data_IF_621733374222
#
_entry.id   IF_621733374222
#
_cell.length_a   1.000
_cell.length_b   1.000
_cell.length_c   1.000
_cell.angle_alpha   90.00
_cell.angle_beta   90.00
_cell.angle_gamma   90.00
#
_symmetry.space_group_name_H-M   'P 1'
#
loop_
_entity.id
_entity.type
_entity.pdbx_description
1 polymer ?
#
# COMPACT_ATOMS: atom_id res chain seq x y z
N UNK A 1 9.78 56.57 81.77
CA UNK A 1 8.43 56.44 82.77
C UNK A 1 7.27 56.87 82.03
N UNK A 2 6.96 56.16 82.13
CA UNK A 2 5.60 55.88 80.62
C UNK A 2 4.94 55.11 79.83
N UNK A 3 3.87 53.98 80.85
CA UNK A 3 3.15 53.13 79.88
C UNK A 3 2.26 54.03 79.00
N UNK A 4 1.95 53.58 78.00
CA UNK A 4 0.40 52.97 77.48
C UNK A 4 0.28 52.54 75.88
N UNK A 5 0.27 51.50 75.66
CA UNK A 5 -1.04 50.55 75.28
C UNK A 5 -1.93 51.16 74.16
N UNK A 6 -1.95 50.60 73.17
CA UNK A 6 -3.07 49.76 72.46
C UNK A 6 -3.75 49.35 70.85
N UNK A 7 -3.82 48.17 70.66
CA UNK A 7 -4.18 47.66 69.41
C UNK A 7 -4.63 47.99 68.30
N UNK A 8 -4.01 47.06 67.15
CA UNK A 8 -5.13 46.27 65.99
C UNK A 8 -5.57 46.81 64.57
N UNK A 9 -4.85 46.62 64.40
CA UNK A 9 -5.33 45.52 62.67
C UNK A 9 -5.15 46.63 60.97
N UNK A 10 -4.31 45.95 60.16
CA UNK A 10 -4.83 45.88 58.99
C UNK A 10 -4.31 46.85 57.70
N UNK A 11 -3.65 46.32 57.03
CA UNK A 11 -4.37 45.79 55.22
C UNK A 11 -2.86 46.01 54.01
N UNK A 12 -3.37 44.73 53.60
CA UNK A 12 -2.20 44.33 52.44
C UNK A 12 -3.01 44.73 51.48
N UNK A 13 -2.17 45.77 50.73
CA UNK A 13 -2.45 46.13 49.24
C UNK A 13 -1.21 45.17 48.26
N UNK A 14 -0.86 44.88 47.75
CA UNK A 14 -0.27 44.38 46.84
C UNK A 14 -0.75 44.62 45.30
N UNK A 15 -0.13 45.59 44.73
CA UNK A 15 -0.30 46.11 43.71
C UNK A 15 0.33 45.30 42.69
N UNK A 16 -1.28 44.26 41.59
CA UNK A 16 -1.06 44.16 40.49
C UNK A 16 -1.10 44.27 39.41
N UNK A 17 0.24 44.44 39.19
CA UNK A 17 0.52 45.15 37.35
C UNK A 17 -0.62 44.09 36.73
N UNK A 18 -1.52 44.27 35.78
CA UNK A 18 -2.47 43.13 34.72
C UNK A 18 -1.78 43.98 33.44
N UNK A 19 -0.91 42.65 33.12
CA UNK A 19 0.30 42.85 31.66
C UNK A 19 -1.21 43.09 30.65
N UNK A 20 -2.38 43.23 30.19
CA UNK A 20 -2.48 43.08 28.88
C UNK A 20 -1.95 42.17 27.19
N UNK A 21 -1.66 40.67 28.09
CA UNK A 21 -0.88 40.03 26.57
C UNK A 21 -2.26 39.84 25.93
N UNK A 22 -1.92 40.31 24.33
CA UNK A 22 -2.95 40.18 23.15
C UNK A 22 -2.26 39.24 22.70
N UNK A 23 -2.83 37.92 23.30
CA UNK A 23 -2.73 36.71 22.17
C UNK A 23 -3.42 36.87 21.02
N UNK A 24 -2.18 37.20 20.02
CA UNK A 24 -2.28 36.68 18.84
C UNK A 24 -3.21 35.36 18.58
N UNK A 25 -4.13 36.00 18.33
CA UNK A 25 -5.51 34.62 17.58
C UNK A 25 -4.30 33.92 16.66
N UNK A 26 -4.65 32.60 16.98
CA UNK A 26 -4.12 31.72 15.62
C UNK A 26 -4.38 31.94 14.99
N UNK A 27 -3.19 32.33 13.81
CA UNK A 27 -3.86 32.41 12.50
C UNK A 27 -4.03 31.16 12.18
N UNK A 28 -5.41 31.15 11.31
CA UNK A 28 -5.53 29.78 10.54
C UNK A 28 -5.07 29.46 9.85
N UNK A 29 -4.20 28.31 9.73
CA UNK A 29 -3.65 27.96 8.76
C UNK A 29 -4.63 27.62 7.81
N UNK A 30 -4.25 28.44 6.33
CA UNK A 30 -4.64 27.92 5.33
C UNK A 30 -4.31 27.29 4.70
N UNK A 31 -4.85 25.96 4.78
CA UNK A 31 -4.20 24.50 3.87
C UNK A 31 -3.96 24.86 2.25
N UNK A 32 -2.67 24.62 2.07
CA UNK A 32 -2.10 25.19 0.64
C UNK A 32 -2.71 24.28 -0.30
N UNK A 33 -3.14 24.50 -1.45
CA UNK A 33 -3.43 23.61 -2.59
C UNK A 33 -2.30 22.68 -2.73
N UNK A 34 -2.62 21.08 -3.13
CA UNK A 34 -1.99 19.90 -3.21
C UNK A 34 -2.30 19.02 -4.04
N UNK A 35 -1.42 18.64 -4.44
CA UNK A 35 -1.80 17.08 -5.52
C UNK A 35 -1.34 15.98 -4.23
N UNK A 36 -1.74 14.95 -4.01
CA UNK A 36 -1.38 13.52 -3.46
C UNK A 36 -1.39 12.36 -3.93
N UNK A 37 -0.62 11.54 -3.84
CA UNK A 37 -1.13 9.81 -3.97
C UNK A 37 -1.67 9.06 -2.58
N UNK A 38 -2.63 8.49 -2.98
CA UNK A 38 -3.01 7.75 -1.57
C UNK A 38 -2.91 6.20 -2.40
N UNK A 39 -2.92 5.38 -1.33
CA UNK A 39 -1.76 5.39 -0.38
C UNK A 39 -0.70 6.55 -0.42
N UNK A 40 0.16 6.95 0.47
CA UNK A 40 1.59 7.58 0.08
C UNK A 40 2.75 6.57 0.49
N UNK A 41 2.45 5.78 0.94
CA UNK A 41 3.41 4.43 1.01
C UNK A 41 2.49 3.35 0.91
N UNK A 42 3.02 2.23 0.20
CA UNK A 42 2.49 1.05 0.15
C UNK A 42 3.44 0.13 -0.11
N UNK A 43 3.77 -1.51 0.31
CA UNK A 43 4.24 -2.57 0.12
C UNK A 43 3.38 -3.78 -0.48
N UNK A 44 4.19 -4.14 -1.70
CA UNK A 44 4.01 -5.44 -2.23
C UNK A 44 5.02 -6.48 -3.04
N UNK A 45 4.47 -7.67 -3.16
CA UNK A 45 5.79 -8.31 -3.49
C UNK A 45 5.92 -8.25 -5.18
N UNK A 46 6.79 -8.51 -5.11
CA UNK A 46 7.76 -9.15 -6.63
C UNK A 46 6.49 -10.18 -7.46
N UNK A 47 5.88 -9.66 -8.84
CA UNK A 47 4.96 -10.27 -9.66
C UNK A 47 3.18 -10.19 -9.07
N UNK A 48 3.18 -9.39 -7.94
CA UNK A 48 1.67 -8.66 -7.52
C UNK A 48 1.32 -7.55 -7.92
N UNK A 49 0.06 -6.94 -8.34
CA UNK A 49 -0.04 -5.71 -8.55
C UNK A 49 -0.52 -4.68 -7.19
N UNK A 50 -0.56 -3.62 -7.58
CA UNK A 50 -1.13 -2.45 -6.50
C UNK A 50 -1.37 -1.48 -6.90
N UNK A 51 -2.58 -0.26 -6.30
CA UNK A 51 -3.24 0.33 -6.94
C UNK A 51 -3.03 1.75 -6.25
N UNK A 52 -2.98 2.57 -6.69
CA UNK A 52 -2.41 4.14 -6.10
C UNK A 52 -3.99 4.97 -6.44
N UNK A 53 -4.25 5.88 -5.84
CA UNK A 53 -5.28 7.14 -6.35
C UNK A 53 -4.27 8.76 -6.14
N UNK A 54 -4.46 9.41 -7.33
CA UNK A 54 -4.05 10.68 -7.11
C UNK A 54 -4.87 11.64 -7.07
N UNK A 55 -4.92 12.45 -6.12
CA UNK A 55 -5.69 13.33 -4.86
C UNK A 55 -5.54 14.55 -5.12
N UNK A 56 -6.61 15.26 -5.70
CA UNK A 56 -6.62 16.79 -5.28
C UNK A 56 -7.15 17.81 -4.20
N UNK A 57 -6.20 18.69 -3.80
CA UNK A 57 -7.07 19.43 -2.88
C UNK A 57 -6.76 21.06 -3.43
N UNK A 58 -7.59 21.76 -4.08
CA UNK A 58 -7.88 23.41 -4.31
C UNK A 58 -7.74 24.14 -3.34
N UNK A 59 -7.66 23.38 -2.23
CA UNK A 59 -7.53 25.01 -0.95
C UNK A 59 -8.83 25.41 -1.23
N UNK A 60 -8.67 26.81 -1.38
CA UNK A 60 -9.54 28.13 -1.70
C UNK A 60 -9.18 28.39 -3.57
N UNK A 61 -8.71 28.10 -4.13
CA UNK A 61 -8.50 28.08 -5.64
C UNK A 61 -9.93 27.72 -6.50
N UNK A 62 -10.10 28.24 -7.06
CA UNK A 62 -11.18 27.90 -8.54
C UNK A 62 -10.05 26.89 -9.36
N UNK A 63 -10.34 25.86 -9.60
CA UNK A 63 -9.13 25.15 -10.72
C UNK A 63 -9.71 25.31 -12.22
N UNK A 64 -9.61 25.74 -13.05
CA UNK A 64 -9.93 25.82 -14.63
C UNK A 64 -9.34 24.33 -15.50
N UNK A 65 -8.53 23.87 -14.84
CA UNK A 65 -7.86 22.89 -15.52
C UNK A 65 -6.60 22.30 -15.16
N UNK A 66 -6.18 21.30 -15.65
CA UNK A 66 -4.61 20.84 -15.13
C UNK A 66 -4.58 19.56 -16.16
N UNK A 67 -2.77 19.58 -16.21
CA UNK A 67 -1.78 18.35 -16.35
C UNK A 67 -1.77 17.75 -15.50
N UNK A 68 -1.62 16.23 -15.17
CA UNK A 68 -0.88 15.39 -14.14
C UNK A 68 -0.03 14.38 -14.48
N UNK A 69 1.11 14.54 -14.18
CA UNK A 69 1.92 13.39 -14.64
C UNK A 69 2.56 12.76 -13.56
N UNK A 70 2.47 11.64 -13.52
CA UNK A 70 3.19 10.67 -12.83
C UNK A 70 4.35 9.69 -13.23
N UNK A 71 5.57 10.24 -12.82
CA UNK A 71 6.79 9.43 -13.24
C UNK A 71 6.77 7.49 -12.12
N UNK A 72 7.04 6.56 -12.86
CA UNK A 72 7.84 5.60 -12.00
C UNK A 72 8.80 4.50 -12.40
N UNK A 73 9.15 3.94 -11.73
CA UNK A 73 10.03 3.15 -12.50
C UNK A 73 9.91 1.96 -13.63
N UNK A 74 9.99 1.50 -14.67
CA UNK A 74 9.62 1.38 -15.97
C UNK A 74 9.93 0.20 -15.82
N UNK A 75 11.34 -0.27 -15.04
CA UNK A 75 12.29 -1.51 -15.25
C UNK A 75 11.73 -2.21 -13.68
N UNK A 76 10.96 -1.77 -13.03
CA UNK A 76 10.90 -2.86 -11.91
C UNK A 76 9.02 -3.09 -12.14
N UNK A 77 8.07 -2.07 -12.56
CA UNK A 77 6.80 -2.36 -12.84
C UNK A 77 6.49 -1.59 -13.63
N UNK A 78 5.33 -2.25 -14.56
CA UNK A 78 4.46 -1.46 -15.52
C UNK A 78 2.80 -1.32 -15.21
N UNK A 79 2.37 -0.56 -16.40
CA UNK A 79 0.94 -0.13 -16.37
C UNK A 79 0.67 -0.06 -18.04
N UNK A 80 -1.06 0.09 -17.58
CA UNK A 80 -1.52 0.21 -19.32
C UNK A 80 -2.50 1.21 -18.99
N UNK A 81 -2.96 1.52 -20.55
CA UNK A 81 -4.57 2.53 -20.36
C UNK A 81 -5.78 1.68 -19.77
N UNK A 82 -5.69 0.22 -19.94
CA UNK A 82 -6.85 -0.44 -19.66
C UNK A 82 -6.73 -0.50 -17.80
N UNK A 83 -5.64 0.03 -17.34
CA UNK A 83 -5.05 0.10 -15.82
C UNK A 83 -5.63 1.48 -15.38
N UNK A 84 -5.21 2.67 -16.15
CA UNK A 84 -6.05 4.10 -15.32
C UNK A 84 -7.26 4.41 -15.49
N UNK A 85 -7.80 4.98 -14.70
CA UNK A 85 -9.12 5.37 -14.30
C UNK A 85 -8.84 7.07 -14.28
N UNK A 86 -8.78 7.45 -14.92
CA UNK A 86 -9.54 9.07 -15.12
C UNK A 86 -10.71 9.60 -14.38
N UNK A 87 -10.98 10.86 -13.62
CA UNK A 87 -11.87 11.63 -13.32
C UNK A 87 -12.16 12.76 -13.48
N UNK A 88 -13.41 12.74 -14.11
CA UNK A 88 -13.95 14.40 -14.78
C UNK A 88 -14.00 15.19 -14.10
N UNK A 89 -13.20 15.49 -12.67
CA UNK A 89 -13.76 16.27 -11.64
C UNK A 89 -14.20 18.00 -12.41
N UNK A 90 -13.86 18.47 -13.25
CA UNK A 90 -13.53 19.60 -13.69
C UNK A 90 -14.91 19.56 -14.51
N UNK A 91 -15.75 18.76 -14.90
CA UNK A 91 -16.95 18.29 -16.02
C UNK A 91 -16.42 18.99 -17.65
N UNK A 92 -15.67 19.33 -17.37
CA UNK A 92 -14.48 19.34 -18.73
C UNK A 92 -13.77 18.69 -20.26
N UNK A 93 -13.31 19.29 -20.85
CA UNK A 93 -12.98 18.24 -21.70
C UNK A 93 -11.66 17.57 -21.03
N UNK A 94 -11.38 15.99 -21.81
CA UNK A 94 -10.30 15.30 -20.97
C UNK A 94 -9.46 14.68 -22.44
N UNK A 95 -7.90 14.72 -21.47
CA UNK A 95 -7.29 14.81 -22.80
C UNK A 95 -6.64 13.03 -21.68
N UNK A 96 -6.57 12.25 -22.28
CA UNK A 96 -5.81 10.71 -21.22
C UNK A 96 -7.04 10.09 -20.94
N UNK A 97 -6.35 9.43 -20.01
CA UNK A 97 -4.90 9.20 -19.58
C UNK A 97 -4.28 8.24 -20.41
N UNK A 98 -2.93 8.93 -21.03
CA UNK A 98 -1.98 8.42 -21.73
C UNK A 98 -0.79 7.43 -21.25
N UNK A 99 -0.66 6.10 -21.16
CA UNK A 99 0.09 5.87 -20.84
C UNK A 99 1.64 5.55 -21.91
N UNK A 100 2.62 6.75 -21.03
CA UNK A 100 4.20 5.70 -21.89
C UNK A 100 5.23 5.25 -20.80
N UNK A 101 6.19 4.70 -21.47
CA UNK A 101 7.33 3.77 -20.57
C UNK A 101 7.74 4.74 -19.59
N UNK A 102 7.49 4.53 -17.90
CA UNK A 102 7.52 5.48 -16.98
C UNK A 102 7.04 6.23 -16.47
N UNK A 103 6.00 6.96 -17.51
CA UNK A 103 4.75 7.46 -17.29
C UNK A 103 3.51 7.44 -17.41
N UNK A 104 2.39 8.00 -16.70
CA UNK A 104 1.11 7.92 -16.67
C UNK A 104 0.68 9.55 -16.85
N UNK A 105 0.13 10.21 -17.49
CA UNK A 105 -0.74 11.56 -18.14
C UNK A 105 -1.72 11.60 -17.85
N UNK A 106 -2.57 12.90 -17.20
CA UNK A 106 -4.09 12.86 -17.85
C UNK A 106 -4.29 14.24 -17.35
N UNK A 107 -4.95 15.21 -18.48
CA UNK A 107 -5.24 16.53 -18.19
C UNK A 107 -6.55 16.90 -18.85
N UNK A 108 -6.99 17.35 -17.61
CA UNK A 108 -8.32 18.49 -18.42
C UNK A 108 -8.27 19.82 -18.74
N UNK A 109 -9.39 20.44 -19.26
CA UNK A 109 -9.55 21.53 -19.43
C UNK A 109 -11.09 22.27 -19.10
N UNK A 110 -11.51 23.30 -18.54
CA UNK A 110 -13.42 23.45 -18.37
C UNK A 110 -12.85 24.87 -19.02
N UNK A 111 -13.86 25.24 -19.18
CA UNK A 111 -14.62 26.80 -19.70
C UNK A 111 -15.27 27.63 -18.45
N UNK A 112 -15.32 26.52 -17.36
CA UNK A 112 -15.89 27.01 -15.77
C UNK A 112 -15.39 26.55 -14.53
N UNK A 113 -14.59 27.32 -14.45
CA UNK A 113 -13.58 27.56 -13.15
C UNK A 113 -14.59 26.77 -11.45
N UNK A 114 -13.79 25.34 -10.82
CA UNK A 114 -14.67 24.82 -9.89
C UNK A 114 -13.85 24.85 -8.62
N UNK A 115 -14.51 25.70 -7.87
CA UNK A 115 -13.93 26.48 -6.36
C UNK A 115 -14.27 25.14 -5.70
N UNK A 116 -12.83 25.32 -4.66
CA UNK A 116 -12.82 24.19 -3.39
C UNK A 116 -12.47 22.92 -3.97
N UNK A 117 -12.53 22.79 -5.08
CA UNK A 117 -12.42 21.42 -5.34
C UNK A 117 -11.44 20.00 -4.73
N UNK A 118 -12.20 19.73 -4.35
CA UNK A 118 -10.99 17.89 -3.80
C UNK A 118 -11.68 17.31 -4.08
N UNK A 119 -10.62 15.63 -4.72
CA UNK A 119 -11.34 14.42 -5.08
C UNK A 119 -9.97 13.74 -5.95
N UNK A 120 -10.94 12.53 -6.40
CA UNK A 120 -9.89 12.03 -7.28
C UNK A 120 -9.39 12.44 -8.34
N UNK A 121 -8.52 12.52 -8.82
CA UNK A 121 -8.16 12.66 -10.15
C UNK A 121 -8.07 11.70 -11.10
N UNK A 122 -7.35 10.53 -10.77
CA UNK A 122 -6.89 9.39 -11.04
C UNK A 122 -6.66 8.06 -10.51
N UNK A 123 -6.81 7.00 -11.06
CA UNK A 123 -6.95 5.86 -10.24
C UNK A 123 -5.86 5.33 -11.02
N UNK A 124 -4.54 4.88 -10.76
CA UNK A 124 -3.63 4.10 -11.80
C UNK A 124 -3.47 2.52 -10.68
N UNK A 125 -3.38 1.68 -11.48
CA UNK A 125 -2.69 -0.23 -10.65
C UNK A 125 -1.67 -0.27 -11.70
N UNK A 126 -0.50 -0.38 -10.94
CA UNK A 126 0.32 -1.34 -10.99
C UNK A 126 0.68 -2.20 -11.40
N UNK A 127 1.49 -2.85 -11.98
CA UNK A 127 1.83 -4.56 -12.03
C UNK A 127 3.50 -4.61 -11.92
N UNK A 128 4.04 -5.61 -10.98
CA UNK A 128 5.56 -5.45 -10.30
C UNK A 128 6.12 -6.72 -11.36
N UNK A 129 7.03 -6.19 -11.92
CA UNK A 129 7.96 -7.68 -12.71
C UNK A 129 8.35 -8.16 -11.63
N UNK A 130 8.25 -9.67 -11.91
CA UNK A 130 8.46 -10.73 -10.54
C UNK A 130 10.18 -10.55 -10.46
N UNK A 131 11.16 -10.56 -12.01
CA UNK A 131 12.37 -10.13 -11.72
C UNK A 131 12.84 -8.64 -10.76
N UNK A 132 11.61 -7.87 -10.10
CA UNK A 132 11.98 -6.71 -9.87
C UNK A 132 12.52 -7.00 -8.61
N UNK A 133 13.80 -6.09 -8.19
CA UNK A 133 14.63 -6.04 -6.97
C UNK A 133 14.14 -5.45 -5.78
N UNK A 134 14.11 -6.68 -5.15
CA UNK A 134 13.42 -5.95 -3.15
C UNK A 134 14.10 -4.78 -2.74
N UNK A 135 13.21 -3.72 -3.07
CA UNK A 135 13.75 -1.93 -2.44
C UNK A 135 12.47 -1.36 -2.47
N UNK A 136 13.09 0.19 -2.32
CA UNK A 136 11.87 1.13 -2.34
C UNK A 136 11.53 1.34 -3.29
N UNK A 137 10.86 2.04 -4.04
CA UNK A 137 10.73 2.91 -5.38
C UNK A 137 9.79 4.19 -5.07
N UNK A 138 9.92 5.18 -5.67
CA UNK A 138 9.73 6.70 -6.02
C UNK A 138 8.55 6.60 -7.12
N UNK A 139 7.51 6.92 -6.70
CA UNK A 139 6.20 7.46 -7.44
C UNK A 139 6.42 8.84 -7.53
N UNK A 140 6.58 9.69 -8.35
CA UNK A 140 6.60 11.31 -8.29
C UNK A 140 5.59 12.17 -9.04
N UNK A 141 5.06 13.13 -8.52
CA UNK A 141 4.25 13.94 -9.39
C UNK A 141 4.84 15.10 -9.92
N UNK A 142 4.14 15.37 -11.09
CA UNK A 142 4.39 16.59 -12.02
C UNK A 142 3.19 17.34 -12.21
N UNK A 143 2.89 18.65 -12.29
CA UNK A 143 1.47 18.75 -12.14
C UNK A 143 1.35 20.63 -13.01
N UNK A 144 1.03 20.63 -13.90
CA UNK A 144 0.46 21.94 -14.25
C UNK A 144 -1.03 22.42 -13.84
N UNK A 145 -1.17 23.33 -12.98
CA UNK A 145 -2.54 23.48 -12.73
C UNK A 145 -2.94 24.90 -12.54
N UNK A 146 -4.34 25.42 -13.38
CA UNK A 146 -4.39 26.81 -14.07
C UNK A 146 -5.75 26.95 -12.77
N UNK A 147 -5.65 28.38 -12.92
CA UNK A 147 -6.84 29.25 -11.87
C UNK A 147 -8.00 29.70 -12.82
N UNK A 148 -9.05 30.17 -12.39
CA UNK A 148 -9.92 31.06 -13.31
C UNK A 148 -9.55 32.35 -13.71
N UNK A 149 -8.20 32.63 -13.98
CA UNK A 149 -7.75 33.19 -14.24
C UNK A 149 -6.93 33.24 -15.45
N UNK A 150 -6.44 32.07 -15.84
CA UNK A 150 -6.36 30.97 -16.51
C UNK A 150 -4.20 31.34 -16.24
N UNK A 151 -4.02 31.88 -14.72
CA UNK A 151 -2.48 31.55 -13.94
C UNK A 151 -2.03 30.14 -13.55
N UNK A 152 -0.89 29.90 -13.21
CA UNK A 152 -0.85 28.76 -12.69
C UNK A 152 -0.55 28.86 -11.03
N UNK A 153 -1.54 28.16 -10.37
CA UNK A 153 -2.11 27.74 -9.01
C UNK A 153 -0.73 28.30 -8.00
N UNK A 154 -0.54 29.23 -7.65
CA UNK A 154 0.85 29.63 -6.35
C UNK A 154 0.58 28.82 -5.20
N UNK A 155 1.80 27.80 -5.15
CA UNK A 155 2.25 27.46 -3.92
C UNK A 155 1.83 25.68 -3.61
N UNK A 156 1.04 25.47 -4.67
CA UNK A 156 0.94 23.94 -4.98
C UNK A 156 1.78 22.69 -4.78
N UNK A 157 1.25 22.28 -3.37
CA UNK A 157 2.34 20.98 -3.10
C UNK A 157 2.34 20.02 -3.75
N UNK A 158 2.94 19.15 -4.14
CA UNK A 158 3.05 17.89 -4.85
C UNK A 158 3.56 16.80 -3.28
N UNK A 159 3.20 15.70 -2.57
CA UNK A 159 2.90 14.78 -1.85
C UNK A 159 3.28 13.47 -2.90
N UNK A 160 4.37 13.35 -2.97
CA UNK A 160 4.73 11.95 -3.52
C UNK A 160 4.48 10.51 -2.76
N UNK A 161 4.58 9.56 -3.84
CA UNK A 161 4.10 8.37 -2.99
C UNK A 161 5.25 7.72 -3.19
N UNK A 162 5.43 6.17 -2.55
CA UNK A 162 5.86 5.21 -2.95
C UNK A 162 5.89 3.58 -2.85
N UNK A 163 6.57 2.53 -3.51
CA UNK A 163 5.94 1.35 -2.87
C UNK A 163 7.28 1.04 -2.49
N UNK A 164 6.95 -0.26 -1.28
CA UNK A 164 8.40 -1.31 -1.23
C UNK A 164 7.88 -2.32 -1.75
N UNK A 165 8.96 -2.55 -2.56
CA UNK A 165 8.74 -4.20 -3.13
C UNK A 165 9.17 -5.01 -2.61
N UNK A 166 8.64 -6.00 -2.22
CA UNK A 166 9.20 -7.18 -1.42
C UNK A 166 9.74 -8.61 -2.55
N UNK A 167 10.84 -9.10 -1.61
CA UNK A 167 11.28 -10.46 -2.77
C UNK A 167 9.96 -11.18 -3.35
N UNK A 168 9.89 -11.94 -4.73
CA UNK A 168 8.68 -12.85 -5.06
C UNK A 168 9.33 -13.91 -4.09
N UNK A 169 7.84 -14.06 -3.41
CA UNK A 169 7.38 -14.98 -2.71
C UNK A 169 7.26 -16.29 -3.55
N UNK A 170 8.17 -17.28 -3.28
CA UNK A 170 8.05 -18.55 -3.82
C UNK A 170 8.26 -19.61 -2.77
N UNK A 171 7.11 -20.49 -3.19
CA UNK A 171 6.95 -21.66 -1.93
C UNK A 171 7.57 -22.72 -2.98
N UNK A 172 8.33 -23.10 -2.04
CA UNK A 172 9.76 -24.49 -2.43
C UNK A 172 9.18 -25.63 -1.37
N UNK A 173 8.58 -26.76 -2.21
CA UNK A 173 8.14 -27.81 -1.66
C UNK A 173 9.30 -28.66 -2.08
N UNK A 174 10.10 -29.38 -1.31
CA UNK A 174 11.15 -30.42 -1.57
C UNK A 174 10.55 -31.78 -0.86
N UNK A 175 10.83 -32.53 -1.22
CA UNK A 175 10.67 -34.24 -1.53
C UNK A 175 11.80 -34.83 -1.61
N UNK A 176 12.22 -35.82 -0.68
CA UNK A 176 13.38 -36.50 -0.53
C UNK A 176 12.80 -37.72 0.17
N UNK A 177 13.33 -38.54 -0.98
CA UNK A 177 13.54 -40.37 -0.56
C UNK A 177 14.25 -40.09 0.15
N UNK A 178 14.28 -41.13 1.44
CA UNK A 178 15.02 -41.78 2.91
C UNK A 178 15.86 -42.92 1.82
N UNK A 179 17.35 -43.25 1.57
CA UNK A 179 17.52 -44.20 1.57
C UNK A 179 18.09 -45.51 2.05
N UNK A 180 17.00 -46.58 1.27
CA UNK A 180 17.13 -47.94 2.29
C UNK A 180 16.56 -49.31 1.91
N UNK A 181 17.18 -49.62 0.47
CA UNK A 181 16.57 -50.03 -0.54
C UNK A 181 16.50 -51.72 0.50
N UNK A 182 15.40 -52.34 0.37
CA UNK A 182 15.08 -53.70 -0.82
C UNK A 182 13.52 -53.88 -0.74
N UNK A 183 13.27 -53.65 -1.99
CA UNK A 183 11.26 -53.33 -2.24
C UNK A 183 10.82 -51.88 -1.41
N UNK A 184 11.54 -50.89 -2.03
CA UNK A 184 11.42 -49.23 -1.36
C UNK A 184 9.82 -48.96 -1.55
N UNK A 185 8.80 -48.74 -0.85
CA UNK A 185 7.91 -48.12 -1.19
C UNK A 185 8.33 -46.68 -1.99
N UNK A 186 8.10 -46.63 -3.23
CA UNK A 186 9.00 -44.96 -4.41
C UNK A 186 7.68 -44.39 -4.17
N UNK A 187 7.68 -43.57 -3.19
CA UNK A 187 6.58 -42.43 -3.35
C UNK A 187 6.67 -41.20 -4.31
N UNK A 188 5.55 -40.93 -4.83
CA UNK A 188 4.99 -39.91 -6.02
C UNK A 188 4.27 -38.80 -5.07
N UNK A 189 4.51 -37.58 -5.02
CA UNK A 189 3.79 -36.71 -4.83
C UNK A 189 3.05 -35.56 -5.89
N UNK A 190 1.95 -35.30 -5.96
CA UNK A 190 0.98 -34.89 -7.10
C UNK A 190 0.09 -34.14 -6.47
N UNK A 191 -0.43 -33.29 -7.19
CA UNK A 191 -2.30 -32.23 -7.14
C UNK A 191 -1.93 -31.30 -6.44
N UNK A 192 -0.78 -30.86 -5.81
CA UNK A 192 -0.89 -29.60 -4.92
C UNK A 192 -1.58 -28.61 -5.37
N UNK A 193 -2.24 -28.49 -3.90
CA UNK A 193 -3.80 -27.58 -4.39
C UNK A 193 -3.48 -26.82 -2.71
N UNK A 194 -3.81 -24.99 -2.94
CA UNK A 194 -4.15 -24.31 -1.76
C UNK A 194 -5.35 -23.64 -1.62
N UNK A 195 -6.09 -23.47 -1.38
CA UNK A 195 -7.25 -22.64 -1.02
C UNK A 195 -7.59 -21.78 0.06
N UNK A 196 -7.94 -20.88 0.43
CA UNK A 196 -7.95 -19.61 -1.05
C UNK A 196 -6.64 -19.40 -1.53
N UNK A 197 -6.08 -18.62 -2.57
CA UNK A 197 -5.04 -18.17 -2.89
C UNK A 197 -4.21 -16.94 -2.23
N UNK A 198 -5.51 -16.03 -1.24
CA UNK A 198 -5.14 -14.99 -0.96
C UNK A 198 -5.97 -14.96 0.28
N UNK A 199 -5.30 -14.50 1.29
CA UNK A 199 -6.11 -14.63 2.81
C UNK A 199 -5.68 -13.38 3.66
N UNK A 200 -6.78 -12.25 4.41
CA UNK A 200 -6.08 -11.95 5.72
C UNK A 200 -5.51 -12.22 6.59
N UNK A 201 -4.81 -11.80 7.23
CA UNK A 201 -4.36 -11.77 8.64
C UNK A 201 -5.32 -12.54 9.54
N UNK A 202 -5.06 -13.64 10.00
CA UNK A 202 -5.89 -14.83 10.64
C UNK A 202 -6.84 -15.76 10.02
N UNK A 203 -6.89 -15.56 8.13
CA UNK A 203 -7.77 -16.23 8.54
C UNK A 203 -6.90 -17.54 8.14
N UNK A 204 -8.09 -18.63 7.52
CA UNK A 204 -7.30 -20.40 7.36
C UNK A 204 -6.73 -20.36 6.29
N UNK A 205 -5.92 -20.97 5.68
CA UNK A 205 -5.85 -21.72 4.43
C UNK A 205 -5.56 -23.08 4.82
N UNK A 206 -6.52 -23.63 3.35
CA UNK A 206 -6.38 -25.16 3.07
C UNK A 206 -5.00 -25.59 2.17
N UNK A 207 -4.13 -26.37 2.44
CA UNK A 207 -3.13 -26.69 1.95
C UNK A 207 -3.06 -28.63 1.49
N UNK A 208 -3.44 -28.87 0.81
CA UNK A 208 -3.83 -30.30 0.12
C UNK A 208 -2.51 -30.79 -1.26
N UNK A 209 -1.71 -32.36 -0.69
CA UNK A 209 -1.32 -32.83 -1.66
C UNK A 209 -1.59 -34.20 -1.89
N UNK A 210 -1.44 -34.94 -3.01
CA UNK A 210 -1.86 -36.27 -3.08
C UNK A 210 -0.72 -36.78 -3.15
N UNK A 211 -0.80 -38.05 -2.48
CA UNK A 211 0.63 -39.26 -2.10
C UNK A 211 0.26 -40.24 -2.68
N UNK A 212 1.12 -40.43 -3.72
CA UNK A 212 0.88 -41.77 -4.11
C UNK A 212 2.21 -43.03 -3.95
N UNK A 213 1.62 -43.69 -3.39
CA UNK A 213 2.88 -45.35 -3.36
C UNK A 213 2.82 -46.05 -4.69
N UNK A 214 4.18 -45.84 -5.24
CA UNK A 214 3.94 -45.98 -6.96
C UNK A 214 5.19 -47.80 -6.10
N UNK A 215 5.67 -47.95 -4.90
CA UNK A 215 6.00 -49.30 -4.82
C UNK A 215 5.33 -50.37 -5.01
N UNK A 216 5.91 -51.54 -5.25
CA UNK A 216 4.87 -52.61 -5.00
C UNK A 216 4.57 -53.37 -3.07
N UNK A 217 5.21 -52.59 -2.38
CA UNK A 217 5.24 -52.62 -0.79
C UNK A 217 4.53 -51.83 -0.18
N UNK A 218 3.90 -51.70 1.20
CA UNK A 218 3.19 -50.71 2.13
C UNK A 218 3.81 -50.14 2.94
N UNK A 219 3.72 -48.86 2.14
CA UNK A 219 5.32 -48.52 2.92
C UNK A 219 4.61 -46.70 3.82
N UNK A 220 5.13 -46.37 4.81
CA UNK A 220 4.85 -44.85 5.78
C UNK A 220 5.60 -44.12 5.29
N UNK A 221 4.91 -42.76 4.78
CA UNK A 221 5.34 -41.59 4.28
C UNK A 221 5.29 -40.69 5.05
N UNK A 222 6.51 -39.42 5.64
CA UNK A 222 6.31 -38.39 6.22
C UNK A 222 6.02 -37.08 5.50
N UNK A 223 4.84 -36.42 5.15
CA UNK A 223 4.89 -35.19 4.88
C UNK A 223 4.90 -34.18 5.33
N UNK A 224 5.95 -33.63 4.91
CA UNK A 224 6.41 -32.23 5.73
C UNK A 224 6.14 -31.13 5.05
N UNK A 225 5.35 -30.06 5.98
CA UNK A 225 4.58 -28.87 5.56
C UNK A 225 5.73 -27.81 5.62
N UNK A 226 6.48 -27.01 4.92
CA UNK A 226 7.26 -26.00 5.12
C UNK A 226 6.81 -24.64 4.09
N UNK A 227 6.77 -23.52 4.83
CA UNK A 227 6.15 -22.29 5.07
C UNK A 227 7.73 -21.32 5.30
N UNK A 228 8.23 -20.34 4.21
CA UNK A 228 9.35 -19.60 4.35
C UNK A 228 10.74 -20.60 5.07
N UNK A 229 10.62 -22.19 4.55
CA UNK A 229 12.03 -23.23 4.70
C UNK A 229 11.40 -23.45 6.44
N UNK A 230 10.86 -22.41 6.83
CA UNK A 230 10.37 -23.34 8.51
C UNK A 230 9.07 -24.79 8.30
N UNK A 231 9.46 -25.48 9.11
CA UNK A 231 8.45 -26.30 9.15
C UNK A 231 7.37 -26.16 10.45
N UNK A 232 6.21 -26.47 9.16
CA UNK A 232 4.82 -25.87 10.10
C UNK A 232 4.39 -26.96 10.71
N UNK A 233 4.20 -28.30 9.90
CA UNK A 233 3.52 -28.96 10.67
C UNK A 233 4.21 -30.81 9.57
N UNK A 234 4.22 -31.39 10.01
CA UNK A 234 3.88 -32.97 9.93
C UNK A 234 3.25 -33.93 9.52
N UNK A 235 3.11 -34.55 8.82
CA UNK A 235 2.01 -35.77 9.05
C UNK A 235 2.33 -37.22 8.21
N UNK A 236 2.26 -38.20 8.76
CA UNK A 236 2.49 -39.67 8.92
C UNK A 236 1.57 -39.93 8.05
N UNK A 237 1.66 -40.81 7.06
CA UNK A 237 0.51 -41.47 6.03
C UNK A 237 1.22 -42.61 5.70
N UNK A 238 0.60 -43.68 5.84
CA UNK A 238 1.07 -45.21 5.65
C UNK A 238 -0.21 -45.08 4.47
N UNK A 239 0.39 -45.46 3.03
CA UNK A 239 0.12 -46.67 2.24
C UNK A 239 0.73 -47.97 1.82
N UNK A 240 -0.92 -48.64 1.40
CA UNK A 240 -0.26 -49.91 0.51
C UNK A 240 0.15 -49.80 -1.23
N UNK A 241 0.55 -50.83 -1.31
CA UNK A 241 1.29 -50.98 -2.77
C UNK A 241 0.08 -50.15 -3.55
N UNK A 242 0.48 -49.71 -4.33
CA UNK A 242 -0.42 -48.12 -5.66
C UNK A 242 -1.49 -47.62 -4.93
N UNK A 243 -1.64 -47.45 -3.76
CA UNK A 243 -2.33 -46.61 -3.02
C UNK A 243 -2.10 -45.33 -2.97
N UNK A 244 -2.93 -44.41 -3.62
CA UNK A 244 -2.92 -42.83 -3.12
C UNK A 244 -3.89 -42.22 -2.15
N UNK A 245 -3.56 -41.15 -1.01
CA UNK A 245 -4.04 -40.36 -0.56
C UNK A 245 -4.07 -39.29 -0.18
N UNK A 246 -5.01 -38.20 -0.70
CA UNK A 246 -4.95 -36.66 -0.20
C UNK A 246 -4.42 -36.28 1.54
N UNK A 247 -3.20 -35.40 1.72
CA UNK A 247 -2.98 -34.90 2.54
C UNK A 247 -3.26 -33.72 2.98
N UNK A 248 -4.23 -32.82 3.27
CA UNK A 248 -4.33 -31.39 3.75
C UNK A 248 -3.88 -31.70 5.03
N UNK A 249 -2.98 -30.17 5.33
CA UNK A 249 -2.70 -29.64 6.31
C UNK A 249 -3.77 -28.45 7.22
#
# INVERSE_FOLDING_TARGET
MGKFRSKTIVLFLALGLLAMMVGAAPALATTAPSVSIDPPTQTAPAGDSFTIDVMVDAGTYSLLGWEVVVSYDSSAMTTSEAQVTGNNLLGGFEIGPTVEDGEVSYALASVTAVSGLSGLMMTIEFTIDEAATAGTYDLTISTEIIDENNDFVPGMVTNDGSVTILPLQTSTITATAGEGGTIEPSGVIEDLSISPSEVDIGEEVTISVLVTNTGSASGSYEVTLKIDGAVEASKEVTLNAGASKEVTF
#
